data_IF_053796426004
#
_entry.id   IF_053796426004
#
_cell.length_a   1.000
_cell.length_b   1.000
_cell.length_c   1.000
_cell.angle_alpha   90.00
_cell.angle_beta   90.00
_cell.angle_gamma   90.00
#
_symmetry.space_group_name_H-M   'P 1'
#
loop_
_entity.id
_entity.type
_entity.pdbx_description
1 polymer ?
#
# COMPACT_ATOMS: atom_id res chain seq x y z
N UNK A 1 1.32 -3.01 13.58
CA UNK A 1 1.54 -2.21 12.68
C UNK A 1 2.45 -1.31 13.10
N UNK A 2 3.54 -0.44 12.09
CA UNK A 2 4.70 0.03 12.56
C UNK A 2 3.64 1.76 12.50
N UNK A 3 4.04 2.46 13.58
CA UNK A 3 3.22 3.76 14.29
C UNK A 3 4.73 4.52 14.11
N UNK A 4 4.45 5.89 13.70
CA UNK A 4 5.05 6.79 14.12
C UNK A 4 4.37 8.10 14.89
N UNK A 5 4.95 9.03 15.77
CA UNK A 5 4.72 9.93 16.47
C UNK A 5 5.37 11.30 16.19
N UNK A 6 4.90 12.83 16.20
CA UNK A 6 5.84 13.33 15.99
C UNK A 6 5.61 14.36 17.59
N UNK A 7 6.56 14.45 18.43
CA UNK A 7 6.62 15.83 19.28
C UNK A 7 7.35 17.06 18.57
N UNK A 8 6.63 18.21 19.81
CA UNK A 8 6.98 19.28 19.26
C UNK A 8 8.35 20.33 18.51
N UNK A 9 8.20 21.11 17.67
CA UNK A 9 9.41 22.39 17.55
C UNK A 9 10.49 21.77 16.06
N UNK A 10 10.64 22.24 15.29
CA UNK A 10 11.32 22.57 14.22
C UNK A 10 12.03 21.79 13.40
N UNK A 11 12.38 20.20 13.44
CA UNK A 11 12.53 19.22 12.81
C UNK A 11 11.87 17.93 12.78
N UNK A 12 11.87 17.62 11.29
CA UNK A 12 10.79 16.55 11.56
C UNK A 12 10.81 15.21 12.03
N UNK A 13 10.86 14.88 13.24
CA UNK A 13 11.37 14.17 14.06
C UNK A 13 10.57 12.91 14.32
N UNK A 14 10.39 11.94 13.71
CA UNK A 14 9.15 10.70 14.15
C UNK A 14 9.49 10.23 14.99
N UNK A 15 8.96 9.94 15.78
CA UNK A 15 8.96 8.53 17.44
C UNK A 15 8.44 7.92 16.80
N UNK A 16 9.10 6.75 16.90
CA UNK A 16 8.35 5.09 16.95
C UNK A 16 7.72 4.68 17.88
N UNK A 17 6.19 4.37 17.54
CA UNK A 17 5.40 3.78 18.17
C UNK A 17 5.35 2.15 18.48
N UNK A 18 5.10 1.80 19.65
CA UNK A 18 5.55 0.14 19.30
C UNK A 18 4.57 -0.52 20.30
N UNK A 19 3.35 -0.11 20.10
CA UNK A 19 2.32 -0.69 20.78
C UNK A 19 1.06 0.06 20.72
N UNK A 20 -0.19 -0.68 20.78
CA UNK A 20 -1.60 0.26 20.72
C UNK A 20 -2.06 0.65 21.69
N UNK A 21 -1.17 0.57 23.02
CA UNK A 21 -1.54 0.91 24.42
C UNK A 21 -0.90 2.50 24.11
N UNK A 22 0.29 2.52 24.27
CA UNK A 22 1.30 3.59 23.21
C UNK A 22 0.43 4.58 22.20
N UNK A 23 -0.35 4.55 21.08
CA UNK A 23 -1.05 4.74 20.36
C UNK A 23 -2.12 5.25 21.25
N UNK A 24 -2.90 4.79 22.10
CA UNK A 24 -4.18 5.47 23.03
C UNK A 24 -3.74 6.13 23.98
N UNK A 25 -2.74 6.27 24.37
CA UNK A 25 -2.25 7.35 25.64
C UNK A 25 -1.80 8.63 25.33
N UNK A 26 -1.27 8.34 23.08
CA UNK A 26 -0.83 9.64 22.50
C UNK A 26 -2.22 10.68 22.23
N UNK A 27 -3.86 9.91 22.20
CA UNK A 27 -4.72 10.14 21.27
C UNK A 27 -5.27 11.12 22.44
N UNK A 28 -5.27 10.35 23.53
CA UNK A 28 -6.09 11.55 24.84
C UNK A 28 -5.09 13.16 25.00
N UNK A 29 -4.19 13.31 24.89
CA UNK A 29 -3.27 14.18 25.61
C UNK A 29 -3.61 15.82 24.29
N UNK A 30 -4.21 15.89 23.31
CA UNK A 30 -4.36 16.58 22.36
C UNK A 30 -5.87 16.74 21.91
N UNK A 31 -6.47 17.98 21.93
CA UNK A 31 -7.81 17.96 21.23
C UNK A 31 -7.72 17.83 20.03
N UNK A 32 -6.92 17.57 19.25
CA UNK A 32 -7.32 16.92 17.70
C UNK A 32 -5.74 16.19 17.67
N UNK A 33 -6.34 15.18 17.38
CA UNK A 33 -4.97 14.23 16.78
C UNK A 33 -5.18 13.60 14.98
N UNK A 34 -4.71 13.85 14.32
CA UNK A 34 -4.53 13.80 12.94
C UNK A 34 -3.81 12.27 12.35
N UNK A 35 -4.48 11.25 12.04
CA UNK A 35 -4.16 9.67 11.86
C UNK A 35 -3.80 9.65 10.36
N UNK A 36 -2.88 9.70 9.99
CA UNK A 36 -2.64 9.46 8.93
C UNK A 36 -1.68 8.23 8.28
N UNK A 37 -1.55 7.95 7.00
CA UNK A 37 -1.07 7.01 6.35
C UNK A 37 -1.85 6.84 4.97
N UNK A 38 -0.99 5.89 4.08
CA UNK A 38 -0.79 5.58 2.88
C UNK A 38 -2.21 4.35 2.95
N UNK A 39 -2.77 4.64 1.37
CA UNK A 39 -4.06 3.71 1.26
C UNK A 39 -3.61 2.52 1.59
N UNK A 40 -4.61 2.09 2.68
CA UNK A 40 -4.45 0.59 2.51
C UNK A 40 -3.80 -0.19 3.92
N UNK A 41 -3.13 1.30 4.65
CA UNK A 41 -2.59 0.97 6.01
C UNK A 41 -3.48 0.72 7.01
N UNK A 42 -4.58 0.71 6.92
CA UNK A 42 -5.46 0.23 8.29
C UNK A 42 -6.11 1.05 9.11
N UNK A 43 -6.18 2.51 8.54
CA UNK A 43 -6.93 3.55 9.24
C UNK A 43 -7.89 3.69 10.00
N UNK A 44 -8.84 3.08 8.42
CA UNK A 44 -10.36 3.27 8.55
C UNK A 44 -10.59 1.83 10.21
N UNK A 45 -9.82 0.69 10.04
CA UNK A 45 -9.35 -0.62 10.87
C UNK A 45 -9.35 0.16 12.33
N UNK A 46 -8.52 0.78 12.46
CA UNK A 46 -8.15 1.54 13.92
C UNK A 46 -9.31 2.48 13.97
N UNK A 47 -9.90 3.05 13.48
CA UNK A 47 -11.12 3.86 13.76
C UNK A 47 -11.99 2.89 14.56
N UNK A 48 -12.57 1.71 14.12
CA UNK A 48 -13.54 1.15 14.11
C UNK A 48 -13.08 0.16 15.58
N UNK A 49 -11.87 0.20 15.65
CA UNK A 49 -11.00 -0.48 16.62
C UNK A 49 -11.36 0.42 17.66
N UNK A 50 -10.94 1.30 17.76
CA UNK A 50 -11.40 2.31 18.70
C UNK A 50 -12.44 2.22 19.21
N UNK A 51 -14.02 2.17 18.41
CA UNK A 51 -14.99 2.38 18.39
C UNK A 51 -15.76 1.22 19.23
N UNK A 52 -15.02 -0.04 18.81
CA UNK A 52 -15.01 -1.06 19.63
C UNK A 52 -14.69 -1.00 20.75
N UNK A 53 -13.42 -0.43 21.00
CA UNK A 53 -13.14 -0.68 22.65
C UNK A 53 -13.81 0.17 23.42
N UNK A 54 -14.22 1.56 22.86
CA UNK A 54 -15.30 1.78 24.02
C UNK A 54 -16.32 1.53 23.93
N UNK A 55 -17.49 0.51 23.26
CA UNK A 55 -18.42 0.53 23.16
C UNK A 55 -18.31 -1.18 24.11
N UNK A 56 -17.51 -1.94 24.29
CA UNK A 56 -16.97 -2.61 24.71
C UNK A 56 -16.02 -2.14 26.21
N UNK A 57 -16.05 -0.99 26.74
CA UNK A 57 -15.27 -0.82 27.99
C UNK A 57 -13.97 -0.64 28.29
N UNK A 58 -13.37 -1.01 27.24
CA UNK A 58 -11.79 -1.55 27.73
C UNK A 58 -11.03 -0.58 28.56
N UNK A 59 -10.57 -1.01 29.31
CA UNK A 59 -10.10 -0.61 30.43
C UNK A 59 -8.95 -0.12 29.77
N UNK A 60 -7.91 -0.46 28.81
CA UNK A 60 -6.82 -0.11 27.91
C UNK A 60 -7.04 0.82 27.46
N UNK A 61 -8.35 0.97 26.82
CA UNK A 61 -8.60 2.52 26.27
C UNK A 61 -9.15 3.55 27.27
N UNK A 62 -8.36 4.82 26.63
CA UNK A 62 -8.55 5.67 27.64
C UNK A 62 -10.00 6.77 27.13
N UNK A 63 -10.65 5.94 26.02
CA UNK A 63 -12.37 6.58 25.51
C UNK A 63 -12.87 5.74 26.55
N UNK A 64 -12.47 4.38 27.27
CA UNK A 64 -13.77 3.88 27.99
C UNK A 64 -14.79 5.00 29.12
N UNK A 65 -14.10 6.21 29.18
CA UNK A 65 -14.55 6.95 30.22
C UNK A 65 -15.45 7.76 29.54
N UNK A 66 -15.60 8.25 28.61
CA UNK A 66 -16.10 9.11 27.09
C UNK A 66 -17.55 8.43 27.14
N UNK A 67 -18.64 9.88 27.58
CA UNK A 67 -20.07 9.48 27.37
C UNK A 67 -20.48 9.02 26.38
N UNK A 68 -20.36 9.72 25.03
CA UNK A 68 -20.17 9.65 23.78
C UNK A 68 -18.96 9.49 22.57
N UNK A 69 -19.07 8.64 21.74
CA UNK A 69 -18.01 8.61 20.52
C UNK A 69 -19.09 8.40 19.39
N UNK A 70 -18.67 9.65 18.77
CA UNK A 70 -19.26 9.82 17.28
C UNK A 70 -18.16 9.53 15.99
N UNK A 71 -18.48 8.25 15.69
CA UNK A 71 -17.65 7.90 14.25
C UNK A 71 -18.38 8.54 12.97
N UNK A 72 -17.87 9.35 12.03
CA UNK A 72 -18.54 9.84 10.77
C UNK A 72 -17.34 9.46 9.84
N UNK A 73 -17.98 9.28 8.83
CA UNK A 73 -17.11 9.07 7.77
C UNK A 73 -17.18 10.67 6.81
N UNK A 74 -16.52 11.39 6.59
CA UNK A 74 -15.97 12.76 6.07
C UNK A 74 -17.42 12.80 4.73
N UNK A 75 -17.29 11.77 3.69
CA UNK A 75 -18.36 11.52 3.05
C UNK A 75 -19.88 12.06 3.06
N UNK A 76 -20.40 11.54 4.54
CA UNK A 76 -21.03 11.68 5.41
C UNK A 76 -21.55 12.91 5.67
N UNK A 77 -20.62 13.99 5.21
CA UNK A 77 -20.88 15.50 5.80
C UNK A 77 -21.22 16.28 4.47
N UNK A 78 -20.89 15.63 3.19
CA UNK A 78 -21.08 16.15 1.85
C UNK A 78 -22.54 16.45 1.72
N UNK A 79 -23.06 17.84 1.42
CA UNK A 79 -24.61 18.50 1.22
C UNK A 79 -25.28 18.47 2.49
N UNK A 80 -24.61 18.31 4.01
CA UNK A 80 -24.99 18.42 5.43
C UNK A 80 -24.43 20.14 6.11
N UNK A 81 -25.28 20.77 6.27
CA UNK A 81 -24.85 22.44 7.06
C UNK A 81 -24.10 22.10 8.22
N UNK A 82 -24.50 20.96 9.18
CA UNK A 82 -24.05 20.84 10.44
C UNK A 82 -23.52 19.48 11.02
N UNK A 83 -22.77 19.00 11.87
CA UNK A 83 -22.28 17.84 12.13
C UNK A 83 -23.89 17.13 13.11
N UNK A 84 -24.65 17.75 13.24
CA UNK A 84 -25.99 17.30 14.08
C UNK A 84 -26.90 16.42 12.97
N UNK A 85 -27.07 17.30 11.70
CA UNK A 85 -27.48 16.81 10.56
C UNK A 85 -27.40 15.72 9.99
N UNK A 86 -25.32 15.13 10.07
CA UNK A 86 -25.10 14.18 9.68
C UNK A 86 -24.99 13.16 10.12
N UNK A 87 -24.66 13.29 12.09
CA UNK A 87 -25.48 12.37 12.78
C UNK A 87 -26.85 11.85 12.70
N UNK A 88 -27.57 12.52 12.54
CA UNK A 88 -28.86 12.01 11.66
C UNK A 88 -29.38 11.49 11.15
N UNK A 89 -28.69 11.73 9.73
CA UNK A 89 -28.55 11.34 8.47
C UNK A 89 -28.23 9.96 8.53
N UNK A 90 -26.59 9.65 8.84
CA UNK A 90 -25.60 8.35 8.83
C UNK A 90 -24.92 8.00 9.93
N UNK A 91 -26.06 8.08 11.38
CA UNK A 91 -25.74 7.14 12.41
C UNK A 91 -27.79 6.55 12.75
N UNK A 92 -27.79 7.68 12.89
CA UNK A 92 -29.45 7.33 13.61
C UNK A 92 -30.08 6.68 12.87
N UNK A 93 -31.33 5.61 13.09
CA UNK A 93 -32.43 5.14 12.15
C UNK A 93 -32.88 5.83 11.60
N UNK A 94 -33.72 5.76 10.30
CA UNK A 94 -34.62 6.61 9.78
C UNK A 94 -36.06 7.33 10.32
N UNK A 95 -36.33 6.36 11.25
CA UNK A 95 -37.39 6.16 12.25
C UNK A 95 -37.18 7.09 13.83
N UNK A 96 -35.94 7.25 13.79
CA UNK A 96 -35.79 8.32 14.94
C UNK A 96 -36.40 8.87 15.19
N UNK A 97 -37.19 10.03 16.00
CA UNK A 97 -37.74 10.79 16.84
C UNK A 97 -37.25 12.20 17.20
N UNK A 98 -35.31 11.95 17.34
CA UNK A 98 -34.66 12.99 17.61
C UNK A 98 -34.41 13.86 16.25
N UNK A 99 -34.55 15.34 16.63
CA UNK A 99 -34.48 16.11 15.62
C UNK A 99 -33.24 16.54 15.82
N UNK A 100 -32.53 17.75 14.84
CA UNK A 100 -31.24 17.97 14.78
C UNK A 100 -31.08 18.59 15.62
N UNK A 101 -32.21 19.62 16.15
CA UNK A 101 -31.79 20.31 17.64
C UNK A 101 -31.78 19.57 18.58
N UNK A 102 -32.27 18.14 19.02
CA UNK A 102 -32.08 17.06 19.98
C UNK A 102 -30.59 16.36 20.19
N UNK A 103 -30.30 16.19 18.90
CA UNK A 103 -29.40 16.28 18.75
C UNK A 103 -27.57 16.91 19.51
N UNK A 104 -28.01 18.24 18.53
CA UNK A 104 -27.19 19.37 18.90
C UNK A 104 -27.37 19.91 20.39
N UNK A 105 -28.19 19.96 21.10
CA UNK A 105 -28.76 19.64 22.46
C UNK A 105 -27.75 18.55 23.38
N UNK A 106 -27.93 17.53 22.69
CA UNK A 106 -26.76 15.99 23.80
C UNK A 106 -25.83 16.87 23.20
N UNK A 107 -25.30 16.43 22.22
CA UNK A 107 -23.63 16.90 21.73
C UNK A 107 -22.80 18.15 22.62
N UNK A 108 -23.93 18.67 22.83
CA UNK A 108 -23.03 20.30 23.32
C UNK A 108 -23.36 20.18 25.10
N UNK A 109 -24.21 19.27 25.46
CA UNK A 109 -24.51 19.39 26.85
C UNK A 109 -23.21 18.17 27.50
N UNK A 110 -22.79 16.91 26.34
CA UNK A 110 -21.77 16.25 26.79
C UNK A 110 -20.92 16.78 27.42
N UNK A 111 -20.28 16.11 28.55
CA UNK A 111 -19.43 16.50 29.22
C UNK A 111 -18.35 16.10 29.05
N UNK A 112 -18.13 14.84 28.22
CA UNK A 112 -16.76 14.54 27.72
C UNK A 112 -17.08 13.03 26.54
N UNK A 113 -16.63 13.88 25.26
CA UNK A 113 -16.94 13.08 24.11
C UNK A 113 -15.99 13.04 22.88
N UNK A 114 -16.06 12.21 22.14
CA UNK A 114 -15.13 11.79 21.29
C UNK A 114 -15.40 11.57 19.97
N UNK A 115 -15.06 12.45 18.80
CA UNK A 115 -15.86 12.73 17.55
C UNK A 115 -14.18 12.06 16.76
N UNK A 116 -14.53 11.03 15.94
CA UNK A 116 -13.68 10.03 14.76
C UNK A 116 -14.75 10.57 13.63
N UNK A 117 -13.80 11.77 12.64
CA UNK A 117 -13.64 11.87 11.37
C UNK A 117 -12.84 10.92 10.25
N UNK A 118 -13.58 9.90 10.09
CA UNK A 118 -12.58 9.04 9.20
C UNK A 118 -12.83 9.38 7.63
N UNK A 119 -11.52 9.42 6.71
CA UNK A 119 -11.50 9.31 5.09
C UNK A 119 -11.44 10.73 4.65
N UNK A 120 -10.99 11.57 5.80
CA UNK A 120 -10.48 13.70 5.50
C UNK A 120 -10.19 13.45 3.86
N UNK A 121 -10.19 12.49 3.21
CA UNK A 121 -9.69 13.20 1.83
C UNK A 121 -10.84 13.57 0.70
N UNK A 122 -10.75 14.58 0.42
CA UNK A 122 -12.00 15.04 -0.56
C UNK A 122 -13.14 15.95 0.12
N UNK A 123 -12.85 16.44 1.32
CA UNK A 123 -13.53 17.25 1.61
C UNK A 123 -13.53 18.76 0.56
N UNK A 124 -14.15 19.25 0.76
CA UNK A 124 -13.66 20.51 -0.38
C UNK A 124 -13.27 21.73 0.09
N UNK A 125 -13.83 21.24 1.59
CA UNK A 125 -12.81 22.84 2.54
C UNK A 125 -11.96 23.24 3.24
N UNK A 126 -11.04 21.79 2.76
CA UNK A 126 -10.09 21.50 3.49
C UNK A 126 -8.83 22.88 2.78
N UNK A 127 -9.18 23.08 1.42
CA UNK A 127 -8.45 24.12 1.00
C UNK A 127 -8.52 25.53 1.29
N UNK A 128 -9.92 25.62 1.61
CA UNK A 128 -10.83 27.12 0.89
C UNK A 128 -10.63 28.07 2.62
N UNK A 129 -10.27 26.59 3.38
CA UNK A 129 -10.82 27.13 4.72
C UNK A 129 -12.10 28.15 5.31
N UNK A 130 -13.40 28.15 3.95
CA UNK A 130 -14.80 28.56 4.28
C UNK A 130 -15.38 27.83 5.67
N UNK A 131 -15.56 28.92 6.23
CA UNK A 131 -16.49 29.16 7.32
C UNK A 131 -17.50 27.61 7.43
N UNK A 132 -16.83 26.64 7.99
CA UNK A 132 -17.90 25.32 8.30
C UNK A 132 -18.13 25.09 9.50
N UNK A 133 -19.03 24.28 10.12
CA UNK A 133 -18.87 23.22 11.38
C UNK A 133 -17.19 22.49 11.34
N UNK A 134 -17.13 21.87 10.34
CA UNK A 134 -15.86 21.05 10.11
C UNK A 134 -14.60 22.33 10.69
N UNK A 135 -14.42 23.02 9.31
CA UNK A 135 -13.38 24.31 9.77
C UNK A 135 -13.24 24.35 11.15
N UNK A 136 -14.12 24.80 12.17
CA UNK A 136 -14.35 25.19 13.36
C UNK A 136 -13.97 23.96 14.47
N UNK A 137 -14.62 23.65 14.22
CA UNK A 137 -13.72 21.72 14.67
C UNK A 137 -12.28 21.28 14.44
N UNK A 138 -11.81 21.60 13.35
CA UNK A 138 -10.43 21.59 12.63
C UNK A 138 -9.68 22.56 13.30
N UNK A 139 -10.29 23.59 13.78
CA UNK A 139 -9.69 24.99 14.59
C UNK A 139 -9.44 24.77 16.20
N UNK A 140 -10.19 23.96 16.51
CA UNK A 140 -10.71 24.00 17.80
C UNK A 140 -11.58 24.79 18.40
N UNK A 141 -12.43 25.24 17.60
CA UNK A 141 -13.65 26.56 18.05
C UNK A 141 -14.97 25.84 18.23
N UNK A 142 -14.94 24.58 17.69
CA UNK A 142 -16.34 23.91 18.38
C UNK A 142 -15.88 22.64 18.72
N UNK A 143 -17.06 21.91 20.06
CA UNK A 143 -17.07 20.51 20.40
C UNK A 143 -15.51 21.16 21.27
N UNK A 144 -15.12 21.67 21.90
CA UNK A 144 -13.87 21.80 22.70
C UNK A 144 -13.92 20.61 23.64
N UNK A 145 -14.94 19.95 24.22
CA UNK A 145 -15.27 18.94 25.47
C UNK A 145 -14.85 17.78 24.90
N UNK A 146 -14.43 17.59 23.36
CA UNK A 146 -14.33 16.08 22.37
C UNK A 146 -12.78 16.67 22.11
N UNK A 147 -12.32 14.99 22.47
CA UNK A 147 -11.26 14.65 21.36
C UNK A 147 -11.54 14.18 19.97
N UNK A 148 -11.36 15.15 19.14
CA UNK A 148 -10.90 14.77 17.51
C UNK A 148 -10.03 13.77 17.13
N UNK A 149 -10.31 12.79 16.38
CA UNK A 149 -9.84 12.18 15.73
C UNK A 149 -10.25 12.36 14.52
N UNK A 150 -9.02 12.74 13.57
CA UNK A 150 -9.28 12.60 11.86
C UNK A 150 -8.41 11.50 11.35
N UNK A 151 -8.47 11.06 10.39
CA UNK A 151 -7.90 10.18 9.33
C UNK A 151 -7.77 10.54 7.94
N UNK A 152 -6.47 10.17 7.25
CA UNK A 152 -6.16 11.44 6.37
C UNK A 152 -4.99 10.54 5.66
N UNK A 153 -5.07 10.45 4.45
CA UNK A 153 -3.32 10.16 3.48
C UNK A 153 -2.92 10.81 4.19
N UNK A 154 -1.29 10.09 3.95
CA UNK A 154 0.08 10.66 4.12
C UNK A 154 0.39 12.21 3.61
N UNK A 155 0.38 12.88 4.28
CA UNK A 155 1.08 14.13 3.40
C UNK A 155 0.13 15.14 3.16
N UNK A 156 -1.28 14.75 3.69
CA UNK A 156 -2.84 15.65 3.23
C UNK A 156 -2.59 16.42 5.00
N UNK A 157 -1.74 17.71 4.27
CA UNK A 157 -2.18 18.04 5.51
C UNK A 157 -3.09 19.52 5.81
N UNK A 158 -3.67 19.21 6.96
CA UNK A 158 -4.78 20.06 7.38
C UNK A 158 -4.36 21.72 7.73
N UNK A 159 -4.33 22.38 6.71
CA UNK A 159 -4.26 23.89 6.72
C UNK A 159 -4.67 24.81 7.96
N UNK A 160 -5.76 24.45 8.45
CA UNK A 160 -5.94 25.09 9.84
C UNK A 160 -6.39 24.31 10.72
N UNK A 161 -5.77 23.68 11.40
CA UNK A 161 -5.28 23.02 12.59
C UNK A 161 -4.51 23.88 13.08
N UNK A 162 -4.68 23.83 14.41
CA UNK A 162 -4.29 24.25 15.45
C UNK A 162 -2.85 24.12 16.18
N UNK A 163 -1.91 25.09 16.89
CA UNK A 163 -0.42 24.59 17.74
C UNK A 163 -0.80 23.37 18.50
N UNK A 164 -0.43 22.70 18.55
CA UNK A 164 -0.03 21.50 19.15
C UNK A 164 -0.99 20.44 18.59
N UNK A 165 -1.51 20.13 17.40
CA UNK A 165 -2.01 19.12 16.95
C UNK A 165 -1.71 18.15 16.64
N UNK A 166 -1.24 17.08 17.26
CA UNK A 166 -1.05 15.40 16.89
C UNK A 166 -0.73 14.59 16.23
N UNK A 167 0.07 14.46 15.65
CA UNK A 167 -0.07 13.55 14.43
C UNK A 167 0.44 11.89 14.73
N UNK A 168 -0.18 11.01 14.14
CA UNK A 168 -0.09 9.74 13.92
C UNK A 168 0.18 8.74 12.68
N UNK A 169 0.99 8.54 12.31
CA UNK A 169 1.39 8.09 10.86
C UNK A 169 1.41 6.65 11.04
N UNK A 170 0.63 5.76 9.94
CA UNK A 170 0.57 4.12 10.56
C UNK A 170 1.57 4.23 8.93
N UNK A 171 2.16 3.09 9.31
CA UNK A 171 3.25 3.03 8.36
C UNK A 171 3.26 1.01 7.74
N UNK A 172 2.43 0.57 8.16
CA UNK A 172 1.75 -1.10 7.70
C UNK A 172 2.38 -1.54 8.71
N UNK A 173 2.49 -3.19 8.15
CA UNK A 173 3.19 -4.14 8.72
C UNK A 173 4.52 -4.09 8.81
N UNK A 174 4.62 -4.46 10.25
CA UNK A 174 6.70 -5.22 10.32
C UNK A 174 6.10 -6.32 10.23
N UNK A 175 7.30 -7.26 10.29
CA UNK A 175 7.73 -8.69 10.09
C UNK A 175 6.52 -9.32 11.28
N UNK A 176 6.45 -9.27 12.80
CA UNK A 176 6.39 -9.17 13.91
C UNK A 176 4.96 -9.39 13.82
N UNK A 177 4.25 -7.89 13.57
CA UNK A 177 3.11 -8.07 13.06
C UNK A 177 2.16 -9.04 12.02
N UNK A 178 2.86 -9.12 10.97
CA UNK A 178 2.86 -10.35 9.87
C UNK A 178 2.22 -11.75 10.43
N UNK A 179 3.58 -12.24 10.92
CA UNK A 179 3.40 -13.60 11.98
C UNK A 179 2.14 -13.68 12.46
N UNK A 180 2.10 -12.54 13.80
CA UNK A 180 0.88 -12.60 14.16
C UNK A 180 -0.14 -12.26 13.64
N UNK A 181 -0.83 -11.74 12.67
CA UNK A 181 -2.03 -11.75 12.07
C UNK A 181 -2.02 -13.63 11.42
N UNK A 182 -1.10 -13.36 10.67
CA UNK A 182 -1.37 -15.31 9.74
C UNK A 182 -1.71 -16.53 10.94
N UNK A 183 -0.66 -16.27 12.03
CA UNK A 183 -1.26 -17.24 13.36
C UNK A 183 -2.71 -16.90 13.78
N UNK A 184 -3.31 -15.93 13.96
CA UNK A 184 -4.40 -14.94 13.87
C UNK A 184 -5.65 -15.52 13.25
N UNK A 185 -5.59 -15.08 12.42
CA UNK A 185 -6.51 -15.28 11.03
C UNK A 185 -6.67 -16.28 10.16
N UNK A 186 -5.12 -17.04 10.06
CA UNK A 186 -5.62 -17.79 9.08
C UNK A 186 -4.98 -19.22 9.73
N UNK A 187 -3.70 -19.52 10.16
CA UNK A 187 -3.64 -20.47 10.49
C UNK A 187 -3.72 -21.07 12.29
N UNK A 188 -4.72 -21.59 12.58
CA UNK A 188 -5.19 -21.68 13.95
C UNK A 188 -4.31 -23.00 14.98
N UNK A 189 -3.33 -23.10 14.49
CA UNK A 189 -2.64 -24.45 15.24
C UNK A 189 -1.17 -25.50 14.60
N UNK A 190 -1.33 -25.13 13.36
CA UNK A 190 0.31 -25.64 12.86
C UNK A 190 2.03 -24.68 12.80
N UNK A 191 2.13 -24.13 12.96
CA UNK A 191 3.86 -24.38 12.84
C UNK A 191 4.37 -24.00 11.62
N UNK A 192 4.00 -25.39 11.17
CA UNK A 192 4.79 -25.39 9.75
C UNK A 192 4.00 -24.74 8.40
N UNK A 193 3.16 -24.86 8.25
CA UNK A 193 1.91 -23.87 7.97
C UNK A 193 1.81 -22.47 7.57
N UNK A 194 2.39 -22.19 8.86
CA UNK A 194 2.82 -20.55 9.25
C UNK A 194 4.07 -20.05 8.40
N UNK A 195 5.50 -21.28 8.85
CA UNK A 195 6.47 -20.68 8.14
C UNK A 195 6.29 -21.27 6.14
N UNK A 196 5.77 -22.02 6.02
CA UNK A 196 5.45 -22.38 4.26
C UNK A 196 4.84 -20.64 4.07
N UNK A 197 3.75 -20.70 4.58
CA UNK A 197 3.02 -19.15 4.58
C UNK A 197 3.96 -17.97 4.42
N UNK A 198 4.66 -17.66 5.41
CA UNK A 198 5.67 -16.82 5.48
C UNK A 198 6.67 -16.73 4.61
N UNK A 199 7.08 -18.23 3.90
CA UNK A 199 7.92 -18.08 2.55
C UNK A 199 7.68 -17.74 1.14
N UNK A 200 6.45 -17.91 1.42
CA UNK A 200 5.71 -17.92 -0.03
C UNK A 200 5.45 -15.82 0.40
N UNK A 201 5.36 -15.22 1.05
CA UNK A 201 4.83 -14.27 0.97
C UNK A 201 6.06 -13.70 1.11
N UNK A 202 7.56 -13.91 1.14
CA UNK A 202 8.63 -13.26 1.40
C UNK A 202 9.31 -12.91 0.04
N UNK A 203 9.08 -14.32 -0.34
CA UNK A 203 10.15 -14.17 -1.90
C UNK A 203 9.59 -13.46 -3.06
N UNK A 204 8.38 -13.32 -3.50
CA UNK A 204 7.21 -13.15 -4.00
C UNK A 204 7.10 -11.65 -4.23
N UNK A 205 6.89 -11.10 -2.79
CA UNK A 205 6.90 -9.09 -2.96
C UNK A 205 7.13 -8.16 -2.09
N UNK A 206 7.75 -8.86 -1.58
CA UNK A 206 9.17 -8.09 -0.76
C UNK A 206 8.59 -6.60 0.16
N UNK A 207 8.67 -5.24 -0.36
CA UNK A 207 7.87 -4.24 0.44
C UNK A 207 6.84 -4.23 0.11
N UNK A 208 6.08 -4.82 -0.83
CA UNK A 208 4.48 -4.56 -0.89
C UNK A 208 3.60 -5.51 0.27
N UNK A 209 4.21 -6.19 1.13
CA UNK A 209 3.55 -7.17 1.61
C UNK A 209 3.68 -6.29 3.44
N UNK A 210 4.25 -4.45 3.45
CA UNK A 210 4.26 -4.01 4.44
C UNK A 210 3.24 -3.23 4.19
N UNK A 211 2.03 -3.42 2.98
CA UNK A 211 0.46 -2.84 3.38
C UNK A 211 -0.32 -3.81 3.69
N UNK A 212 -0.90 -3.27 4.90
CA UNK A 212 -1.53 -4.08 5.40
C UNK A 212 -2.99 -4.89 4.55
N UNK A 213 -3.47 -4.03 3.55
CA UNK A 213 -4.56 -4.15 2.68
C UNK A 213 -3.84 -5.35 1.90
N UNK A 214 -2.60 -5.20 0.85
CA UNK A 214 -2.17 -6.13 0.30
C UNK A 214 -2.15 -7.50 1.13
N UNK A 215 -1.58 -7.34 2.25
CA UNK A 215 -0.45 -8.39 2.83
C UNK A 215 -1.77 -9.60 3.36
N UNK A 216 -3.24 -8.94 3.73
CA UNK A 216 -4.44 -9.82 4.72
C UNK A 216 -4.54 -10.54 2.54
N UNK A 217 -5.11 -9.46 1.93
CA UNK A 217 -5.45 -10.04 0.53
C UNK A 217 -4.77 -10.93 0.08
N UNK A 218 -3.73 -11.47 0.25
CA UNK A 218 -2.53 -12.27 -0.53
C UNK A 218 -2.35 -13.23 0.82
N UNK A 219 -2.66 -13.73 2.01
CA UNK A 219 -2.49 -14.22 3.19
C UNK A 219 -3.88 -15.42 3.38
N UNK A 220 -4.92 -14.55 2.99
CA UNK A 220 -6.13 -15.73 2.50
C UNK A 220 -6.36 -16.21 1.73
N UNK A 221 -5.81 -15.59 0.19
CA UNK A 221 -6.13 -16.45 -1.16
C UNK A 221 -5.17 -17.73 -0.94
N UNK A 222 -3.86 -17.25 -0.32
CA UNK A 222 -2.98 -18.53 0.29
C UNK A 222 -3.69 -19.78 0.72
N UNK A 223 -4.58 -19.37 2.02
CA UNK A 223 -5.70 -19.96 2.55
C UNK A 223 -6.45 -20.63 1.74
N UNK A 224 -7.09 -20.14 0.85
CA UNK A 224 -8.39 -20.83 0.14
C UNK A 224 -7.81 -21.81 -0.95
N UNK A 225 -6.34 -21.78 -0.62
CA UNK A 225 -5.18 -22.79 -1.57
C UNK A 225 -5.08 -22.41 -3.17
N UNK A 226 -4.89 -21.11 -3.21
CA UNK A 226 -4.66 -20.30 -4.70
C UNK A 226 -3.27 -20.39 -4.41
N UNK A 227 -2.67 -21.63 -5.28
CA UNK A 227 -1.11 -21.41 -5.71
C UNK A 227 -0.66 -20.07 -6.61
N UNK A 228 0.19 -19.37 -5.65
CA UNK A 228 1.14 -18.44 -6.55
C UNK A 228 2.33 -18.84 -7.03
N UNK A 229 2.37 -19.00 -8.74
CA UNK A 229 3.58 -19.61 -9.26
C UNK A 229 4.74 -18.32 -9.83
N UNK A 230 4.35 -17.42 -9.61
CA UNK A 230 5.20 -16.44 -10.50
C UNK A 230 4.90 -14.74 -9.87
N UNK A 231 5.86 -13.64 -9.61
CA UNK A 231 6.00 -12.86 -8.66
C UNK A 231 4.27 -11.53 -9.77
N UNK A 232 4.32 -12.12 -10.79
CA UNK A 232 3.43 -11.15 -12.32
C UNK A 232 2.41 -11.97 -11.62
N UNK A 233 1.47 -13.07 -11.47
CA UNK A 233 0.47 -13.88 -11.33
C UNK A 233 0.04 -13.16 -9.76
N UNK A 234 0.96 -12.83 -8.91
CA UNK A 234 0.55 -12.31 -7.71
C UNK A 234 0.19 -10.75 -7.58
N UNK A 235 0.94 -9.98 -8.17
CA UNK A 235 0.72 -8.37 -8.46
C UNK A 235 -0.70 -8.46 -9.27
N UNK A 236 -0.80 -9.49 -10.49
CA UNK A 236 -2.29 -9.29 -10.87
C UNK A 236 -3.12 -9.63 -10.09
N UNK A 237 -3.23 -10.25 -8.99
CA UNK A 237 -4.50 -10.69 -8.39
C UNK A 237 -4.34 -9.30 -7.13
N UNK A 238 -3.11 -8.89 -6.18
CA UNK A 238 -3.14 -7.53 -5.67
C UNK A 238 -4.03 -6.42 -6.39
N UNK A 239 -3.89 -6.15 -7.84
CA UNK A 239 -4.34 -4.99 -8.79
C UNK A 239 -5.70 -5.45 -9.03
N UNK A 240 -6.16 -6.42 -9.38
CA UNK A 240 -7.67 -7.19 -9.36
C UNK A 240 -8.00 -7.09 -7.83
N UNK A 241 -7.69 -6.99 -7.12
CA UNK A 241 -8.12 -6.85 -5.74
C UNK A 241 -8.54 -4.99 -5.53
N UNK A 242 -7.31 -4.05 -5.88
CA UNK A 242 -7.37 -3.20 -6.13
C UNK A 242 -8.93 -2.50 -7.02
N UNK A 243 -8.58 -2.94 -7.74
CA UNK A 243 -9.77 -2.75 -8.81
C UNK A 243 -11.27 -2.94 -8.24
N UNK A 244 -11.17 -4.26 -7.35
CA UNK A 244 -12.59 -4.82 -7.13
C UNK A 244 -13.14 -3.67 -6.03
N UNK A 245 -12.45 -3.53 -5.17
CA UNK A 245 -12.47 -2.23 -4.21
C UNK A 245 -13.17 -0.95 -4.38
N UNK A 246 -12.39 -0.60 -5.61
CA UNK A 246 -12.94 0.49 -7.10
C UNK A 246 -14.76 0.50 -7.32
N UNK A 247 -14.89 -0.74 -7.99
CA UNK A 247 -16.01 -1.24 -8.30
C UNK A 247 -17.05 -1.15 -6.97
N UNK A 248 -16.74 -1.20 -5.95
CA UNK A 248 -17.51 -1.50 -5.10
C UNK A 248 -17.84 -0.32 -4.62
N UNK A 249 -17.05 1.01 -4.74
CA UNK A 249 -17.33 2.20 -3.80
C UNK A 249 -18.24 2.76 -5.21
N UNK A 250 -18.76 2.88 -6.23
CA UNK A 250 -19.31 3.62 -7.28
C UNK A 250 -20.46 2.87 -7.21
N UNK A 251 -21.33 4.33 -7.94
CA UNK A 251 -22.58 3.84 -8.24
C UNK A 251 -22.51 3.36 -9.90
N UNK A 252 -23.82 2.12 -10.15
CA UNK A 252 -23.90 1.04 -10.80
C UNK A 252 -23.73 2.16 -12.57
N UNK A 253 -23.41 2.90 -12.58
CA UNK A 253 -23.85 3.83 -13.93
C UNK A 253 -22.51 4.01 -14.29
N UNK A 254 -21.01 4.02 -13.15
CA UNK A 254 -20.25 4.47 -13.26
C UNK A 254 -19.14 3.03 -13.70
N UNK A 255 -20.02 1.89 -13.36
CA UNK A 255 -18.72 0.93 -13.18
C UNK A 255 -18.19 0.15 -13.81
N UNK A 256 -19.17 0.27 -15.60
CA UNK A 256 -18.83 -0.26 -17.09
C UNK A 256 -17.54 0.69 -17.40
N UNK A 257 -17.14 1.69 -17.10
CA UNK A 257 -16.01 2.48 -17.57
C UNK A 257 -15.15 2.31 -16.50
N UNK A 258 -14.84 2.30 -15.31
CA UNK A 258 -14.27 1.60 -14.18
C UNK A 258 -13.15 0.13 -14.54
N UNK A 259 -14.61 -0.89 -15.07
CA UNK A 259 -13.99 -1.83 -15.82
C UNK A 259 -13.25 -1.76 -16.93
N UNK A 260 -13.08 -1.00 -17.37
CA UNK A 260 -12.61 -0.62 -18.62
C UNK A 260 -10.89 -0.44 -18.39
N UNK A 261 -11.30 -0.04 -16.92
CA UNK A 261 -9.52 0.50 -16.41
C UNK A 261 -8.75 -0.17 -16.35
N UNK A 262 -9.37 -1.60 -15.76
CA UNK A 262 -8.26 -2.61 -15.58
C UNK A 262 -7.66 -3.30 -17.10
N UNK A 263 -8.04 -2.76 -17.81
CA UNK A 263 -7.69 -2.86 -19.07
C UNK A 263 -6.90 -2.35 -20.34
N UNK A 264 -7.53 -0.94 -19.71
CA UNK A 264 -7.01 -0.03 -21.12
C UNK A 264 -6.49 1.27 -20.54
N UNK A 265 -5.20 0.35 -19.63
CA UNK A 265 -3.71 1.12 -19.02
C UNK A 265 -2.98 1.74 -19.95
N UNK A 266 -3.03 1.91 -21.42
CA UNK A 266 -1.84 1.97 -22.52
C UNK A 266 -0.98 2.89 -22.17
N UNK A 267 -1.95 4.49 -21.60
CA UNK A 267 -1.46 5.85 -21.51
C UNK A 267 -0.81 5.74 -19.96
N UNK A 268 -0.74 4.75 -18.79
CA UNK A 268 -0.69 4.70 -17.75
C UNK A 268 1.00 3.97 -18.08
N UNK A 269 0.80 3.01 -18.70
CA UNK A 269 1.83 2.18 -19.58
C UNK A 269 3.20 2.68 -19.56
N UNK A 270 3.03 4.03 -20.42
CA UNK A 270 3.85 4.63 -21.20
C UNK A 270 4.25 6.23 -19.88
N UNK A 271 3.45 6.13 -19.06
CA UNK A 271 3.91 6.73 -17.96
C UNK A 271 5.15 6.22 -16.99
N UNK A 272 4.57 5.00 -16.67
CA UNK A 272 5.44 3.78 -15.76
C UNK A 272 6.66 3.40 -16.40
N UNK A 273 7.07 3.05 -17.89
CA UNK A 273 7.80 3.00 -18.45
C UNK A 273 8.76 4.39 -18.44
N UNK A 274 8.15 5.41 -18.52
CA UNK A 274 9.13 6.62 -18.38
C UNK A 274 9.40 7.41 -16.93
N UNK A 275 8.79 6.81 -15.90
CA UNK A 275 9.38 6.86 -14.46
C UNK A 275 10.44 5.81 -14.50
N UNK A 276 10.29 4.48 -14.77
CA UNK A 276 11.38 3.52 -15.14
C UNK A 276 12.48 3.83 -15.35
N UNK A 277 12.81 4.70 -16.83
CA UNK A 277 13.70 5.00 -17.41
C UNK A 277 14.42 6.16 -16.72
N UNK A 278 13.83 6.80 -15.97
CA UNK A 278 14.55 8.26 -14.93
C UNK A 278 14.12 9.08 -15.64
N UNK A 279 12.82 9.69 -16.92
CA UNK A 279 13.07 10.74 -17.60
C UNK A 279 12.71 11.75 -16.71
N UNK A 280 11.58 11.52 -15.76
CA UNK A 280 10.81 12.57 -14.75
C UNK A 280 11.29 12.01 -13.29
N UNK A 281 12.15 11.56 -13.11
CA UNK A 281 11.73 11.14 -11.36
C UNK A 281 11.16 10.15 -11.35
N UNK A 282 10.81 10.01 -9.55
CA UNK A 282 9.73 9.00 -9.26
C UNK A 282 8.36 9.79 -8.76
N UNK A 283 7.87 11.34 -9.18
CA UNK A 283 7.56 11.70 -9.04
C UNK A 283 6.56 12.98 -9.80
N UNK A 284 5.78 12.76 -10.73
CA UNK A 284 4.85 13.80 -11.41
C UNK A 284 4.00 14.79 -11.21
N UNK A 285 3.83 15.72 -12.05
CA UNK A 285 3.12 16.79 -11.70
C UNK A 285 1.84 16.74 -12.13
N UNK A 286 1.00 16.78 -11.07
CA UNK A 286 -0.76 16.82 -11.35
C UNK A 286 -1.64 16.47 -12.48
N UNK A 287 -1.09 18.18 -13.08
CA UNK A 287 -1.64 18.94 -13.99
C UNK A 287 -1.39 17.54 -15.69
N UNK A 288 0.07 17.68 -15.41
CA UNK A 288 0.77 16.27 -16.41
C UNK A 288 0.13 15.13 -16.65
N UNK A 289 -0.20 14.66 -15.34
CA UNK A 289 -0.87 13.19 -15.42
C UNK A 289 -2.18 13.31 -15.44
N UNK A 290 -2.82 13.65 -15.12
CA UNK A 290 -4.22 14.22 -15.52
C UNK A 290 -4.20 14.25 -17.26
N UNK A 291 -3.59 15.20 -17.89
CA UNK A 291 -3.57 15.10 -19.49
C UNK A 291 -3.03 14.01 -19.65
N UNK A 292 -2.06 13.10 -18.96
CA UNK A 292 -1.76 12.10 -20.03
C UNK A 292 -2.44 10.85 -20.07
N UNK A 293 -3.35 11.02 -18.68
CA UNK A 293 -3.97 9.57 -17.86
C UNK A 293 -5.13 10.15 -18.59
N UNK A 294 -6.18 10.92 -18.56
CA UNK A 294 -7.42 11.71 -18.49
C UNK A 294 -7.64 12.21 -17.18
N UNK A 295 -8.49 12.77 -16.85
CA UNK A 295 -9.09 13.32 -15.49
C UNK A 295 -9.45 12.26 -14.73
N UNK A 296 -10.77 11.35 -15.53
CA UNK A 296 -11.56 10.35 -15.15
C UNK A 296 -10.52 9.17 -14.08
N UNK A 297 -9.83 8.54 -15.31
CA UNK A 297 -8.35 7.59 -14.90
C UNK A 297 -7.92 8.03 -13.79
N UNK A 298 -7.77 9.20 -13.45
CA UNK A 298 -6.49 9.98 -12.74
C UNK A 298 -7.29 9.82 -11.00
N UNK A 299 -8.58 10.48 -11.06
CA UNK A 299 -9.29 10.68 -9.81
C UNK A 299 -9.67 9.17 -9.58
N UNK A 300 -9.99 8.04 -10.89
CA UNK A 300 -10.47 6.71 -9.70
C UNK A 300 -8.96 6.00 -9.06
N UNK A 301 -7.68 6.27 -9.86
CA UNK A 301 -6.21 5.85 -9.45
C UNK A 301 -6.32 6.13 -7.89
N UNK A 302 -6.40 7.36 -8.18
CA UNK A 302 -6.34 8.10 -6.52
C UNK A 302 -7.39 7.52 -5.30
N UNK A 303 -8.61 7.22 -5.85
CA UNK A 303 -9.42 6.76 -5.01
C UNK A 303 -9.29 5.39 -4.93
N UNK A 304 -8.92 4.15 -5.79
CA UNK A 304 -8.86 3.07 -5.56
C UNK A 304 -6.92 3.21 -4.51
N UNK A 305 -6.29 3.79 -4.70
CA UNK A 305 -4.86 4.04 -3.92
C UNK A 305 -3.73 3.84 -4.38
N UNK A 306 -4.00 3.59 -5.76
CA UNK A 306 -3.27 2.78 -6.96
C UNK A 306 -1.45 4.34 -7.05
N UNK A 307 -2.74 5.15 -6.89
CA UNK A 307 -1.58 6.71 -6.85
C UNK A 307 -1.83 7.13 -5.41
N UNK A 308 -0.94 7.83 -5.15
CA UNK A 308 -0.34 8.93 -3.92
C UNK A 308 -0.29 10.02 -4.57
N UNK A 309 -0.87 11.31 -3.79
CA UNK A 309 -0.86 12.83 -3.85
C UNK A 309 -0.22 13.61 -2.72
N UNK A 310 1.31 13.85 -3.00
CA UNK A 310 2.31 14.74 -2.01
C UNK A 310 2.51 16.25 -2.18
N UNK A 311 2.24 17.03 -1.74
CA UNK A 311 2.34 18.66 -1.75
C UNK A 311 3.97 18.52 -1.81
N UNK A 312 4.53 19.33 -2.25
CA UNK A 312 5.78 19.57 -3.16
C UNK A 312 5.49 21.21 -2.67
N UNK A 313 6.93 21.80 -2.43
CA UNK A 313 6.98 22.86 -1.65
C UNK A 313 7.97 23.41 -2.61
N UNK A 314 7.68 24.69 -4.14
CA UNK A 314 8.20 24.82 -4.72
C UNK A 314 8.52 26.68 -4.28
N UNK A 315 9.70 26.66 -4.03
CA UNK A 315 10.15 28.30 -3.84
C UNK A 315 10.00 29.01 -5.27
N UNK A 316 9.61 29.77 -5.85
CA UNK A 316 9.67 30.65 -6.88
C UNK A 316 9.27 31.91 -6.54
N UNK A 317 10.17 32.75 -6.49
CA UNK A 317 10.80 34.07 -6.98
C UNK A 317 9.51 34.78 -5.14
N UNK A 318 9.93 34.13 -4.35
CA UNK A 318 9.80 34.60 -2.47
C UNK A 318 8.82 33.84 -2.35
N UNK A 319 7.86 33.11 -2.92
CA UNK A 319 6.71 32.99 -3.05
C UNK A 319 6.46 31.42 -2.66
N UNK A 320 5.85 30.82 -1.94
CA UNK A 320 5.72 29.42 -1.13
C UNK A 320 4.31 29.09 -2.39
N UNK A 321 4.78 28.09 -3.84
CA UNK A 321 3.50 27.73 -4.30
C UNK A 321 3.77 25.85 -4.06
N UNK A 322 2.41 26.08 -3.32
CA UNK A 322 2.38 24.32 -3.58
C UNK A 322 1.92 23.32 -4.59
N UNK A 323 2.90 22.43 -5.33
CA UNK A 323 2.79 22.09 -6.35
C UNK A 323 2.05 20.43 -5.60
N UNK A 324 1.01 20.14 -6.50
CA UNK A 324 0.92 18.55 -5.70
C UNK A 324 1.74 17.47 -7.04
N UNK A 325 2.61 16.84 -6.54
CA UNK A 325 3.10 16.01 -7.06
C UNK A 325 2.30 14.58 -6.45
N UNK A 326 2.18 13.63 -8.04
CA UNK A 326 1.87 12.03 -7.87
C UNK A 326 2.87 10.95 -7.68
N UNK A 327 2.84 10.34 -7.06
CA UNK A 327 3.55 9.10 -7.61
C UNK A 327 2.34 7.68 -7.57
N UNK A 328 3.13 6.12 -7.94
CA UNK A 328 2.54 5.18 -7.21
C UNK A 328 2.67 5.18 -6.04
N UNK A 329 1.85 4.02 -5.23
CA UNK A 329 1.77 3.66 -4.26
C UNK A 329 3.00 2.79 -3.64
N UNK A 330 3.30 1.80 -4.72
CA UNK A 330 4.64 1.29 -4.73
C UNK A 330 5.42 1.34 -5.79
N UNK A 331 6.40 0.49 -6.01
CA UNK A 331 7.24 1.20 -6.75
C UNK A 331 7.58 -0.25 -7.60
N UNK A 332 6.92 -1.45 -7.07
CA UNK A 332 6.62 -3.10 -7.60
C UNK A 332 5.60 -1.87 -8.90
N UNK A 333 4.43 -1.88 -8.38
CA UNK A 333 3.69 -1.28 -9.45
C UNK A 333 3.92 -0.38 -10.51
N UNK A 334 4.64 0.42 -10.11
CA UNK A 334 4.87 1.17 -11.28
C UNK A 334 5.76 0.15 -12.29
N UNK A 335 6.51 -0.65 -11.45
CA UNK A 335 7.23 -1.59 -12.65
C UNK A 335 6.43 -2.30 -13.65
N UNK A 336 5.32 -2.76 -13.29
CA UNK A 336 4.57 -3.97 -13.53
C UNK A 336 3.86 -3.37 -14.63
N UNK A 337 2.92 -1.99 -14.29
CA UNK A 337 2.40 -1.20 -15.75
C UNK A 337 3.78 -0.52 -16.88
N UNK A 338 4.85 -0.28 -16.15
CA UNK A 338 6.46 -0.36 -17.23
C UNK A 338 6.35 -1.28 -18.21
N UNK A 339 6.42 -2.82 -17.42
CA UNK A 339 6.15 -4.01 -17.81
C UNK A 339 5.58 -4.53 -19.31
N UNK A 340 3.93 -3.54 -18.51
CA UNK A 340 3.29 -3.66 -19.68
C UNK A 340 3.02 -2.86 -21.35
N UNK A 341 3.97 -2.02 -21.14
CA UNK A 341 4.75 -0.86 -22.03
C UNK A 341 5.25 -1.42 -22.70
N UNK A 342 6.86 -2.01 -22.11
CA UNK A 342 8.01 -3.09 -22.69
C UNK A 342 7.65 -4.10 -23.60
N UNK A 343 6.13 -5.10 -22.98
CA UNK A 343 5.79 -5.82 -23.91
C UNK A 343 4.55 -6.04 -25.11
N UNK A 344 4.18 -4.66 -24.86
CA UNK A 344 3.22 -4.11 -26.05
C UNK A 344 4.40 -3.83 -27.06
N UNK A 345 5.46 -2.92 -26.56
CA UNK A 345 6.51 -2.74 -27.64
C UNK A 345 7.22 -3.52 -28.09
N UNK A 346 7.86 -4.22 -27.57
CA UNK A 346 9.06 -5.34 -28.46
C UNK A 346 8.21 -6.38 -29.29
N UNK A 347 6.36 -6.73 -29.01
CA UNK A 347 5.89 -7.12 -29.68
C UNK A 347 5.53 -6.56 -31.09
N UNK A 348 5.28 -5.69 -31.21
CA UNK A 348 5.17 -4.57 -32.11
C UNK A 348 6.69 -4.58 -32.99
N UNK A 349 7.68 -4.95 -32.65
CA UNK A 349 8.97 -4.32 -32.66
C UNK A 349 9.19 -2.83 -32.73
N UNK A 350 8.75 -2.08 -32.39
CA UNK A 350 8.79 -0.49 -32.01
C UNK A 350 9.37 -0.12 -31.00
N UNK A 351 10.32 -1.15 -30.35
CA UNK A 351 11.49 -0.47 -29.16
C UNK A 351 12.39 -2.01 -29.20
N UNK A 352 13.23 -1.80 -28.88
CA UNK A 352 14.51 -3.05 -28.87
C UNK A 352 14.74 -3.29 -27.79
N UNK A 353 15.60 -4.24 -26.67
CA UNK A 353 16.04 -4.44 -25.66
C UNK A 353 17.24 -3.89 -25.41
N UNK A 354 18.49 -3.51 -26.46
CA UNK A 354 19.26 -2.59 -26.25
C UNK A 354 19.31 -1.23 -25.74
N UNK A 355 18.23 -0.78 -26.67
CA UNK A 355 17.79 0.86 -26.53
C UNK A 355 17.60 0.86 -24.82
N UNK A 356 16.25 0.17 -23.95
CA UNK A 356 16.09 -0.13 -23.02
C UNK A 356 16.98 -0.36 -22.00
N UNK A 357 17.82 -1.04 -22.29
CA UNK A 357 19.16 -0.73 -21.45
C UNK A 357 20.18 0.05 -20.96
N UNK A 358 20.03 0.43 -22.30
CA UNK A 358 21.23 1.77 -22.35
C UNK A 358 20.58 3.03 -21.68
N UNK A 359 18.97 2.90 -20.97
CA UNK A 359 18.32 4.04 -20.31
C UNK A 359 17.25 3.72 -19.06
N UNK A 360 17.61 2.56 -18.98
CA UNK A 360 17.37 2.00 -17.53
C UNK A 360 18.38 1.03 -16.30
N UNK A 361 18.36 1.44 -15.30
CA UNK A 361 19.50 0.93 -14.36
C UNK A 361 19.21 -0.74 -14.32
N UNK A 362 20.23 -1.52 -14.50
CA UNK A 362 20.53 -2.43 -14.12
C UNK A 362 19.31 -3.83 -13.44
N UNK A 363 19.07 -2.69 -12.31
CA UNK A 363 17.97 -3.30 -11.25
C UNK A 363 16.69 -3.36 -11.63
N UNK A 364 16.55 -2.12 -12.15
CA UNK A 364 15.01 -1.69 -12.59
C UNK A 364 14.69 -2.33 -13.69
N UNK A 365 15.94 -2.59 -15.29
CA UNK A 365 15.52 -3.51 -16.29
C UNK A 365 15.48 -4.84 -15.70
N UNK A 366 16.10 -5.36 -14.91
CA UNK A 366 15.32 -6.31 -14.08
C UNK A 366 14.26 -7.32 -14.01
N UNK A 367 13.14 -5.97 -13.50
CA UNK A 367 12.29 -6.24 -12.99
C UNK A 367 11.56 -6.48 -13.80
N UNK A 368 11.49 -5.00 -14.51
CA UNK A 368 10.55 -4.97 -15.79
C UNK A 368 10.74 -6.08 -16.51
N UNK A 369 11.70 -6.55 -17.17
CA UNK A 369 11.79 -7.13 -18.13
C UNK A 369 11.12 -9.16 -17.39
N UNK A 370 10.81 -9.16 -15.92
CA UNK A 370 10.53 -10.62 -15.60
C UNK A 370 8.95 -10.24 -15.39
N UNK A 371 8.61 -8.95 -14.99
CA UNK A 371 6.88 -9.03 -15.24
C UNK A 371 6.65 -8.93 -16.21
N UNK A 372 7.38 -8.71 -17.81
CA UNK A 372 6.90 -8.74 -19.20
C UNK A 372 6.97 -10.00 -19.89
N UNK A 373 8.27 -11.02 -18.70
CA UNK A 373 8.17 -12.05 -19.18
C UNK A 373 6.94 -13.18 -19.03
N UNK A 374 6.71 -12.74 -17.76
CA UNK A 374 5.53 -12.86 -17.49
C UNK A 374 3.95 -12.79 -18.03
N UNK A 375 3.92 -11.31 -18.37
CA UNK A 375 2.77 -11.20 -19.20
C UNK A 375 2.49 -11.55 -20.39
N UNK A 376 3.52 -11.76 -21.11
CA UNK A 376 3.61 -12.57 -22.81
C UNK A 376 4.29 -13.65 -22.86
N UNK A 377 4.03 -14.77 -23.06
CA UNK A 377 5.18 -15.96 -23.54
C UNK A 377 6.04 -15.31 -24.06
N UNK A 378 5.55 -14.85 -25.42
CA UNK A 378 6.65 -14.29 -26.98
C UNK A 378 7.81 -13.41 -26.49
N UNK A 379 7.45 -12.15 -25.57
CA UNK A 379 8.02 -11.38 -25.12
C UNK A 379 9.27 -11.95 -23.84
N UNK A 380 8.83 -13.06 -23.52
CA UNK A 380 9.77 -13.55 -22.45
C UNK A 380 10.66 -14.40 -23.28
N UNK A 381 10.22 -14.85 -24.41
CA UNK A 381 11.22 -15.57 -25.22
C UNK A 381 12.18 -14.44 -25.74
N UNK A 382 11.78 -13.69 -26.51
CA UNK A 382 12.73 -12.78 -26.59
C UNK A 382 13.66 -12.14 -25.61
N UNK A 383 13.09 -11.71 -24.35
CA UNK A 383 14.28 -11.45 -23.48
C UNK A 383 14.99 -12.81 -23.26
N UNK A 384 14.54 -14.07 -22.93
CA UNK A 384 15.22 -14.78 -22.28
C UNK A 384 16.36 -14.59 -23.02
N UNK A 385 16.41 -14.66 -24.76
CA UNK A 385 17.40 -14.87 -25.70
C UNK A 385 18.19 -14.10 -25.67
N UNK A 386 17.84 -12.62 -25.73
CA UNK A 386 18.27 -11.09 -25.72
C UNK A 386 19.53 -11.45 -24.40
N UNK A 387 19.18 -11.54 -23.42
CA UNK A 387 19.80 -11.76 -21.71
C UNK A 387 21.21 -13.06 -21.61
N UNK A 388 19.97 -14.32 -22.35
CA UNK A 388 20.89 -15.28 -22.51
C UNK A 388 22.28 -15.68 -23.29
N UNK A 389 22.44 -14.60 -23.69
CA UNK A 389 23.86 -14.13 -24.52
C UNK A 389 25.02 -13.61 -23.62
N UNK A 390 24.79 -13.07 -22.49
CA UNK A 390 25.05 -12.19 -21.60
C UNK A 390 25.54 -12.88 -20.45
N UNK A 391 27.48 -12.42 -20.43
CA UNK A 391 27.63 -13.35 -18.94
C UNK A 391 27.39 -12.57 -17.68
N UNK A 392 26.86 -11.42 -17.54
CA UNK A 392 26.72 -10.86 -16.35
C UNK A 392 24.84 -11.35 -16.05
N UNK A 393 24.54 -11.90 -16.88
CA UNK A 393 22.94 -12.25 -16.66
C UNK A 393 22.87 -13.78 -16.75
N UNK A 394 23.84 -14.62 -16.24
CA UNK A 394 23.49 -15.99 -16.49
C UNK A 394 22.81 -16.78 -15.84
N UNK A 395 21.85 -15.97 -14.43
CA UNK A 395 20.71 -16.77 -14.04
C UNK A 395 19.31 -16.17 -14.18
N UNK A 396 19.26 -15.41 -15.17
CA UNK A 396 18.55 -14.35 -15.81
C UNK A 396 17.26 -15.29 -16.87
N UNK A 397 17.71 -15.82 -17.67
CA UNK A 397 16.87 -16.55 -18.29
C UNK A 397 15.98 -17.50 -18.01
N UNK A 398 16.75 -18.56 -16.87
CA UNK A 398 16.22 -19.01 -15.87
C UNK A 398 14.66 -18.57 -15.18
N UNK A 399 14.99 -17.31 -14.53
CA UNK A 399 13.81 -16.43 -13.93
C UNK A 399 12.88 -16.18 -14.85
N UNK A 400 13.17 -15.51 -16.11
CA UNK A 400 12.71 -15.49 -17.11
C UNK A 400 11.47 -16.95 -17.31
N UNK A 401 12.07 -17.83 -17.39
CA UNK A 401 11.73 -19.12 -17.66
C UNK A 401 10.24 -19.29 -16.83
N UNK A 402 10.75 -19.12 -15.31
CA UNK A 402 9.65 -19.75 -14.32
C UNK A 402 8.51 -18.79 -14.63
N UNK A 403 8.64 -17.16 -14.76
CA UNK A 403 7.32 -16.44 -14.66
C UNK A 403 6.83 -16.60 -16.02
N UNK A 404 7.23 -17.35 -16.59
CA UNK A 404 6.43 -17.76 -18.23
C UNK A 404 5.73 -19.33 -17.62
N UNK A 405 6.62 -20.27 -17.63
CA UNK A 405 5.78 -21.59 -17.42
C UNK A 405 5.03 -21.83 -16.66
N UNK A 406 4.80 -21.00 -15.06
CA UNK A 406 3.28 -21.23 -14.06
C UNK A 406 3.94 -22.81 -13.17
N UNK A 407 5.16 -23.26 -14.03
CA UNK A 407 5.27 -25.05 -13.40
C UNK A 407 6.85 -24.91 -13.55
N UNK A 408 7.19 -25.48 -12.43
CA UNK A 408 8.59 -25.89 -12.43
C UNK A 408 9.06 -26.89 -12.73
N UNK A 409 8.20 -27.88 -12.94
CA UNK A 409 8.67 -29.38 -13.76
C UNK A 409 9.07 -29.25 -14.88
N UNK A 410 8.80 -28.32 -15.29
CA UNK A 410 9.37 -27.51 -17.15
C UNK A 410 10.75 -27.38 -16.93
N UNK A 411 11.35 -26.98 -15.87
CA UNK A 411 11.96 -26.19 -15.65
C UNK A 411 13.09 -26.55 -14.85
N UNK A 412 12.82 -27.91 -13.83
CA UNK A 412 13.67 -28.50 -12.66
C UNK A 412 14.83 -29.68 -13.15
N UNK A 413 15.34 -29.53 -14.04
CA UNK A 413 16.65 -29.76 -14.75
C UNK A 413 17.47 -29.20 -14.69
N UNK A 414 17.03 -27.78 -15.40
CA UNK A 414 18.09 -26.26 -15.53
C UNK A 414 17.92 -25.57 -14.04
N UNK A 415 16.99 -25.88 -13.38
CA UNK A 415 17.16 -25.10 -12.28
C UNK A 415 18.18 -26.12 -11.18
N UNK A 416 18.27 -27.11 -11.13
CA UNK A 416 19.12 -28.28 -10.30
C UNK A 416 20.40 -28.01 -10.73
N UNK A 417 20.76 -27.67 -12.27
CA UNK A 417 21.89 -27.44 -12.62
C UNK A 417 22.40 -26.09 -12.26
N UNK A 418 21.68 -24.89 -12.45
CA UNK A 418 21.64 -23.59 -11.95
C UNK A 418 22.43 -23.63 -10.41
N UNK A 419 21.37 -24.61 -9.25
CA UNK A 419 21.63 -24.28 -8.04
C UNK A 419 23.12 -24.41 -7.84
N UNK A 420 23.51 -26.03 -8.36
CA UNK A 420 25.26 -26.49 -8.65
C UNK A 420 25.73 -25.64 -8.75
N UNK A 421 25.85 -24.74 -9.80
CA UNK A 421 27.40 -23.50 -9.86
C UNK A 421 27.09 -22.30 -9.46
N UNK A 422 25.95 -22.12 -8.89
CA UNK A 422 25.70 -21.12 -7.63
C UNK A 422 25.96 -21.15 -6.67
N UNK A 423 26.50 -22.47 -6.33
CA UNK A 423 27.47 -23.09 -4.55
C UNK A 423 28.38 -23.01 -4.90
N UNK A 424 29.32 -23.16 -5.72
CA UNK A 424 30.95 -23.22 -5.92
C UNK A 424 31.29 -21.92 -5.98
N UNK A 425 31.42 -20.41 -6.20
CA UNK A 425 31.70 -19.51 -6.61
C UNK A 425 30.67 -18.48 -5.44
N UNK A 426 31.48 -18.24 -3.88
CA UNK A 426 31.38 -17.00 -3.53
C UNK A 426 32.42 -15.41 -4.47
N UNK A 427 31.34 -15.04 -4.43
CA UNK A 427 31.59 -12.98 -4.91
C UNK A 427 30.18 -12.59 -5.76
N UNK A 428 29.77 -11.50 -5.12
CA UNK A 428 28.97 -10.40 -5.48
C UNK A 428 27.22 -10.11 -5.37
N UNK A 429 26.95 -9.75 -4.65
CA UNK A 429 25.77 -8.90 -4.06
C UNK A 429 24.46 -9.63 -4.78
N UNK A 430 24.73 -9.01 -6.32
CA UNK A 430 24.36 -9.33 -7.68
C UNK A 430 23.77 -10.92 -7.84
N UNK A 431 24.56 -11.74 -7.45
CA UNK A 431 24.66 -13.28 -7.63
C UNK A 431 23.44 -13.84 -6.65
N UNK A 432 23.61 -13.02 -5.14
CA UNK A 432 22.91 -13.18 -4.14
C UNK A 432 21.09 -13.17 -4.47
N UNK A 433 21.09 -12.67 -5.04
CA UNK A 433 18.81 -12.15 -5.55
C UNK A 433 18.80 -13.13 -6.25
N UNK A 434 19.42 -13.39 -7.30
CA UNK A 434 18.79 -14.23 -8.48
C UNK A 434 19.24 -15.52 -8.15
N UNK A 435 19.57 -15.88 -7.22
CA UNK A 435 20.34 -17.03 -6.73
C UNK A 435 19.01 -17.59 -5.54
N UNK A 436 19.02 -16.46 -4.40
CA UNK A 436 17.58 -16.31 -3.50
C UNK A 436 16.10 -17.18 -4.40
N UNK A 437 16.00 -16.40 -5.22
CA UNK A 437 14.48 -16.78 -6.10
C UNK A 437 14.66 -17.78 -6.48
N UNK A 438 15.79 -17.69 -7.31
CA UNK A 438 15.89 -19.67 -7.58
C UNK A 438 15.75 -20.95 -6.42
N UNK A 439 16.40 -20.20 -5.81
CA UNK A 439 16.55 -21.39 -4.25
C UNK A 439 14.76 -21.64 -3.49
N UNK A 440 14.11 -20.25 -3.31
CA UNK A 440 13.31 -19.97 -3.04
C UNK A 440 11.87 -20.87 -4.06
N UNK A 441 11.99 -20.38 -5.56
CA UNK A 441 11.27 -21.45 -6.50
C UNK A 441 11.69 -22.85 -6.08
N UNK A 442 12.57 -23.19 -5.84
CA UNK A 442 13.03 -24.65 -5.58
C UNK A 442 12.25 -25.27 -4.56
N UNK A 443 12.41 -24.50 -3.33
CA UNK A 443 11.80 -25.13 -2.23
C UNK A 443 10.13 -24.73 -2.22
N UNK A 444 9.68 -24.31 -3.14
CA UNK A 444 8.00 -24.24 -3.01
C UNK A 444 7.33 -25.38 -3.88
N UNK A 445 8.34 -26.17 -4.82
CA UNK A 445 8.23 -26.83 -5.62
C UNK A 445 8.64 -28.50 -4.76
N UNK A 446 8.84 -28.56 -3.88
CA UNK A 446 9.48 -29.96 -3.56
C UNK A 446 11.02 -30.21 -4.19
N UNK A 447 11.03 -29.62 -5.26
CA UNK A 447 12.57 -29.77 -5.77
C UNK A 447 14.01 -30.30 -4.73
N UNK A 448 14.55 -31.28 -4.67
CA UNK A 448 15.35 -32.03 -3.24
C UNK A 448 16.44 -31.18 -3.69
N UNK A 449 16.76 -29.81 -2.74
CA UNK A 449 17.61 -28.97 -2.90
C UNK A 449 18.51 -29.70 -1.55
N UNK A 450 20.10 -29.98 -2.51
CA UNK A 450 20.96 -30.63 -1.75
C UNK A 450 21.43 -29.82 -0.47
N UNK A 451 21.33 -30.46 0.56
CA UNK A 451 22.33 -29.95 2.15
C UNK A 451 23.34 -29.65 1.24
N UNK A 452 23.52 -28.25 1.76
CA UNK A 452 25.00 -26.96 1.33
C UNK A 452 26.00 -28.12 2.53
N UNK A 453 26.68 -28.21 2.26
CA UNK A 453 28.00 -29.17 2.52
C UNK A 453 28.55 -28.09 3.56
N UNK A 454 28.51 -28.73 4.94
CA UNK A 454 28.93 -27.92 6.32
C UNK A 454 30.50 -27.04 5.90
N UNK A 455 30.68 -26.45 5.61
CA UNK A 455 32.21 -25.99 5.95
C UNK A 455 31.85 -25.53 7.22
N UNK A 456 33.17 -26.28 7.81
CA UNK A 456 33.54 -26.08 9.29
C UNK A 456 33.84 -24.65 9.47
N UNK A 457 33.73 -23.94 10.50
CA UNK A 457 34.37 -23.19 11.24
C UNK A 457 33.54 -21.43 11.85
N UNK A 458 33.13 -21.50 12.53
CA UNK A 458 32.54 -20.30 13.77
C UNK A 458 31.32 -20.09 13.17
N UNK A 459 30.46 -19.29 13.97
CA UNK A 459 28.82 -19.30 14.45
C UNK A 459 28.28 -18.00 14.41
N UNK A 460 27.45 -18.02 12.62
CA UNK A 460 26.19 -17.44 12.35
C UNK A 460 25.40 -18.17 11.58
N UNK A 461 24.38 -19.09 12.08
CA UNK A 461 23.48 -19.79 11.45
C UNK A 461 22.65 -19.27 10.60
N UNK A 462 22.90 -19.46 9.29
CA UNK A 462 21.38 -19.54 8.16
C UNK A 462 20.65 -21.02 8.33
N UNK A 463 20.00 -21.08 9.47
CA UNK A 463 19.29 -22.18 10.09
C UNK A 463 18.27 -21.80 8.38
N UNK A 464 18.25 -22.33 6.91
CA UNK A 464 17.55 -22.66 6.32
C UNK A 464 16.43 -24.15 6.26
N UNK A 465 15.68 -24.11 7.18
CA UNK A 465 14.50 -25.47 7.45
C UNK A 465 14.15 -25.82 6.15
N UNK A 466 14.36 -27.31 5.91
CA UNK A 466 13.61 -28.02 5.15
C UNK A 466 11.93 -28.03 5.46
#
# INVERSE_FOLDING_TARGET
>A
MLISSQDEIDLETWVKVTSYTEILERIGTSPLTVIEGDPGCGKSTLTLKLAQDWCNSSKISPLHRKDILILLKMKDLLGVQSISGAIKQSILPRNSRLTETDIENIVQKCKSGVLILDECEGYPDQETCLPSDVVNIFKGEKLQNYIVLVTTRSFSLLKCSPLGTRRIRLTGFNDRTRDEYIHRAIVKSDDKEVDEMKWHLKDVIGDLIQVPLIFVAFAHKLDEGVKFHSRTTVLKHVLGCFHGHMENKVVQQDVDRLRSFKHEHHALDGVAFDIATGKHGNTWDKGEMCQRVGKVFYESYLQCGIFVEKEGKVHENGSVQYNRKVKFCDEVICEWYAAHYLSKKLLDSKLNLLDVEKNMTPFKLRKVCLFASGINYNVGEKIKQYFGQKKDYRHFPLLCSLEMTQRIDAISSDLQKALHDATIRNNQDMLLWSTFQLLSAASRNDVSTFRVPEFGGGPEFVHLLV
#
